data_IF_311887173099
#
_entry.id   IF_311887173099
#
_cell.length_a   1.000
_cell.length_b   1.000
_cell.length_c   1.000
_cell.angle_alpha   90.00
_cell.angle_beta   90.00
_cell.angle_gamma   90.00
#
_symmetry.space_group_name_H-M   'P 1'
#
loop_
_entity.id
_entity.type
_entity.pdbx_description
1 polymer ?
#
# COMPACT_ATOMS: atom_id res chain seq x y z
N UNK A 1 -43.75 24.88 -66.14
CA UNK A 1 -42.70 25.52 -66.96
C UNK A 1 -41.34 25.48 -67.39
N UNK A 2 -41.31 24.62 -67.77
CA UNK A 2 -40.85 24.31 -69.17
C UNK A 2 -40.12 25.64 -70.19
N UNK A 3 -39.13 25.16 -70.57
CA UNK A 3 -37.89 25.93 -71.20
C UNK A 3 -37.13 26.49 -70.68
N UNK A 4 -35.42 27.01 -70.81
CA UNK A 4 -34.91 27.12 -71.90
C UNK A 4 -33.55 26.60 -72.12
N UNK A 5 -33.41 25.64 -73.09
CA UNK A 5 -31.36 25.39 -73.68
C UNK A 5 -30.79 26.63 -74.32
N UNK A 6 -29.81 26.60 -73.36
CA UNK A 6 -28.62 27.46 -74.74
C UNK A 6 -27.45 26.45 -74.44
N UNK A 7 -26.99 25.61 -75.95
CA UNK A 7 -25.70 24.67 -76.07
C UNK A 7 -25.03 25.88 -76.48
N UNK A 8 -23.93 25.59 -76.74
CA UNK A 8 -22.44 25.92 -77.81
C UNK A 8 -21.32 25.53 -76.88
N UNK A 9 -20.95 23.86 -77.06
CA UNK A 9 -20.05 23.24 -77.87
C UNK A 9 -18.63 24.07 -78.06
N UNK A 10 -17.97 23.71 -77.73
CA UNK A 10 -16.51 22.79 -77.95
C UNK A 10 -15.64 21.95 -77.60
N UNK A 11 -15.71 20.55 -77.89
CA UNK A 11 -14.61 19.97 -77.69
C UNK A 11 -13.11 20.14 -78.04
N UNK A 12 -11.94 19.96 -76.95
CA UNK A 12 -10.55 19.09 -77.45
C UNK A 12 -10.11 18.69 -76.13
N UNK A 13 -10.46 17.50 -76.09
CA UNK A 13 -9.07 16.48 -75.92
C UNK A 13 -8.04 16.70 -75.38
N UNK A 14 -7.42 15.99 -74.20
CA UNK A 14 -6.35 15.74 -73.87
C UNK A 14 -6.04 14.65 -72.33
N UNK A 15 -5.68 13.69 -72.67
CA UNK A 15 -5.31 12.85 -71.62
C UNK A 15 -6.00 12.14 -69.94
N UNK A 16 -5.77 11.13 -70.13
CA UNK A 16 -6.15 10.42 -68.48
C UNK A 16 -5.25 10.63 -67.48
N UNK A 17 -5.69 11.20 -66.60
CA UNK A 17 -5.10 11.16 -65.72
C UNK A 17 -5.03 9.55 -64.73
N UNK A 18 -4.33 9.06 -65.13
CA UNK A 18 -3.67 7.83 -64.19
C UNK A 18 -3.47 7.99 -62.54
N UNK A 19 -4.42 7.41 -61.65
CA UNK A 19 -4.79 7.86 -60.74
C UNK A 19 -3.60 6.66 -60.22
N UNK A 20 -1.97 7.40 -59.52
CA UNK A 20 -1.19 5.87 -59.08
C UNK A 20 -1.82 5.95 -57.31
N UNK A 21 -2.24 4.89 -57.39
CA UNK A 21 -2.70 4.14 -55.83
C UNK A 21 -1.18 4.17 -55.48
N UNK A 22 -0.74 4.60 -54.26
CA UNK A 22 0.65 5.06 -53.82
C UNK A 22 0.21 4.35 -52.31
N UNK A 23 0.22 2.55 -52.21
CA UNK A 23 0.06 1.98 -51.37
C UNK A 23 1.10 2.42 -49.94
N UNK A 24 0.70 3.17 -49.09
CA UNK A 24 1.57 3.67 -47.95
C UNK A 24 1.60 2.44 -47.23
N UNK A 25 2.02 1.54 -46.95
CA UNK A 25 1.79 0.82 -45.60
C UNK A 25 2.79 1.90 -44.96
N UNK A 26 1.94 2.09 -43.74
CA UNK A 26 2.93 2.55 -42.27
C UNK A 26 2.85 1.81 -41.39
N UNK A 27 4.23 0.92 -41.77
CA UNK A 27 4.91 0.23 -40.53
C UNK A 27 4.78 0.96 -39.37
N UNK A 28 3.54 0.86 -38.62
CA UNK A 28 3.23 1.11 -37.14
C UNK A 28 4.07 -0.55 -36.39
N UNK A 29 5.20 0.11 -36.20
CA UNK A 29 5.73 -0.83 -35.44
C UNK A 29 5.28 -0.29 -34.00
N UNK A 30 4.28 -1.87 -33.36
CA UNK A 30 3.67 -1.62 -31.90
C UNK A 30 5.53 -1.87 -31.38
N UNK A 31 5.91 -0.68 -30.73
CA UNK A 31 6.83 -1.01 -29.64
C UNK A 31 6.00 -1.27 -28.81
N UNK A 32 5.75 -3.02 -28.40
CA UNK A 32 5.83 -3.36 -27.21
C UNK A 32 6.53 -3.01 -26.36
N UNK A 33 6.56 -2.10 -25.74
CA UNK A 33 7.57 -1.86 -24.49
C UNK A 33 7.20 -3.31 -23.26
N UNK A 34 7.93 -4.47 -23.91
CA UNK A 34 7.86 -5.05 -22.74
C UNK A 34 7.50 -4.57 -21.24
N UNK A 35 6.66 -4.20 -20.74
CA UNK A 35 6.83 -3.63 -19.31
C UNK A 35 7.33 -4.99 -18.70
N UNK A 36 8.57 -5.19 -18.36
CA UNK A 36 8.51 -6.20 -17.56
C UNK A 36 7.64 -6.05 -16.11
N UNK A 37 6.61 -7.23 -16.48
CA UNK A 37 6.14 -7.40 -15.26
C UNK A 37 6.81 -6.78 -14.05
N UNK A 38 6.76 -6.11 -13.49
CA UNK A 38 7.19 -5.10 -12.17
C UNK A 38 7.11 -5.93 -10.98
N UNK A 39 7.97 -7.50 -10.52
CA UNK A 39 7.67 -8.11 -9.91
C UNK A 39 7.41 -7.62 -8.39
N UNK A 40 6.73 -8.33 -7.54
CA UNK A 40 6.32 -7.72 -6.31
C UNK A 40 7.71 -7.77 -5.71
N UNK A 41 7.90 -6.60 -4.97
CA UNK A 41 8.68 -6.87 -4.09
C UNK A 41 8.24 -5.88 -3.09
N UNK A 42 8.87 -5.74 -1.88
CA UNK A 42 8.38 -5.15 -0.42
C UNK A 42 9.55 -5.01 0.24
N UNK A 43 9.45 -4.08 1.26
CA UNK A 43 10.54 -3.41 2.60
C UNK A 43 9.85 -3.07 3.86
N UNK A 44 10.43 -3.65 4.93
CA UNK A 44 10.22 -3.34 6.17
C UNK A 44 10.62 -1.69 6.26
N UNK A 45 9.68 -0.22 6.27
CA UNK A 45 10.19 0.81 6.64
C UNK A 45 10.05 0.48 8.27
N UNK A 46 10.64 0.77 9.28
CA UNK A 46 10.97 0.92 10.47
C UNK A 46 10.81 2.41 10.74
N UNK A 47 10.02 3.03 11.67
CA UNK A 47 9.67 3.94 11.37
C UNK A 47 9.88 4.77 13.30
N UNK A 48 10.08 3.59 14.21
CA UNK A 48 10.32 3.70 15.68
C UNK A 48 10.96 2.58 16.10
N UNK A 49 10.92 2.77 17.58
CA UNK A 49 11.26 1.89 18.42
C UNK A 49 10.60 2.23 19.31
N UNK A 50 9.78 1.17 20.23
CA UNK A 50 9.59 1.28 21.28
C UNK A 50 9.84 0.01 22.67
N UNK A 51 9.96 0.95 23.74
CA UNK A 51 10.54 0.03 25.11
C UNK A 51 9.22 -1.42 25.13
N UNK A 52 9.77 -2.28 24.93
CA UNK A 52 8.98 -3.56 25.55
C UNK A 52 7.99 -3.69 26.81
N UNK A 53 7.40 -3.25 27.10
CA UNK A 53 7.01 -3.52 28.50
C UNK A 53 7.41 -4.09 29.52
N UNK A 54 6.99 -5.03 30.65
CA UNK A 54 7.56 -5.73 31.69
C UNK A 54 8.69 -6.70 31.12
N UNK A 55 9.35 -6.93 32.14
CA UNK A 55 10.75 -8.73 31.55
C UNK A 55 9.44 -10.08 31.68
N UNK A 56 9.45 -10.77 30.75
CA UNK A 56 8.93 -11.68 30.63
C UNK A 56 10.11 -12.80 31.27
N UNK A 57 8.79 -14.03 31.86
CA UNK A 57 9.54 -15.13 32.75
C UNK A 57 10.08 -16.32 32.06
N UNK A 58 11.08 -16.56 31.34
CA UNK A 58 11.34 -17.29 30.48
C UNK A 58 12.36 -18.44 31.54
N UNK A 59 12.48 -19.77 30.52
CA UNK A 59 13.11 -21.18 31.10
C UNK A 59 13.91 -20.62 32.04
N UNK A 60 14.89 -19.60 31.87
CA UNK A 60 15.90 -19.19 31.74
C UNK A 60 16.28 -17.83 33.27
N UNK A 61 15.06 -17.72 33.32
CA UNK A 61 15.21 -16.36 34.40
C UNK A 61 14.28 -15.37 34.02
N UNK A 62 14.19 -14.27 33.99
CA UNK A 62 13.67 -12.69 34.01
C UNK A 62 14.44 -12.11 32.39
N UNK A 63 13.56 -12.35 31.72
CA UNK A 63 14.44 -11.36 30.47
C UNK A 63 13.67 -10.17 29.86
N UNK A 64 14.70 -8.90 29.86
CA UNK A 64 13.48 -7.87 29.09
C UNK A 64 13.14 -8.54 27.31
N UNK A 65 11.98 -8.21 27.34
CA UNK A 65 11.52 -8.29 25.73
C UNK A 65 12.20 -7.70 24.94
N UNK A 66 12.31 -8.27 23.48
CA UNK A 66 13.12 -7.52 22.74
C UNK A 66 12.02 -5.69 22.38
N UNK A 67 12.70 -5.21 22.23
CA UNK A 67 11.83 -3.91 21.95
C UNK A 67 11.03 -3.53 20.57
N UNK A 68 9.93 -3.32 21.20
CA UNK A 68 8.84 -3.48 19.69
C UNK A 68 9.05 -2.17 18.63
N UNK A 69 9.44 -2.98 17.29
CA UNK A 69 9.56 -2.25 16.07
C UNK A 69 8.46 -1.33 15.64
N UNK A 70 8.47 -0.28 15.43
CA UNK A 70 6.83 0.39 14.17
C UNK A 70 7.40 0.47 13.07
N UNK A 71 6.86 -0.68 12.16
CA UNK A 71 6.91 -0.60 10.78
C UNK A 71 5.70 -0.16 10.04
N UNK A 72 6.03 0.42 9.11
CA UNK A 72 5.18 0.21 7.66
C UNK A 72 5.49 -0.66 6.89
N UNK A 73 4.82 -1.12 5.85
CA UNK A 73 5.14 -2.00 4.56
C UNK A 73 5.30 -1.06 3.47
N UNK A 74 6.46 -1.17 2.55
CA UNK A 74 6.65 -0.46 1.36
C UNK A 74 6.53 -1.63 0.32
N UNK A 75 5.63 -1.40 -0.58
CA UNK A 75 5.46 -2.24 -1.71
C UNK A 75 5.43 -1.68 -2.94
N UNK A 76 6.10 -2.66 -3.92
CA UNK A 76 6.27 -2.15 -4.83
C UNK A 76 5.96 -2.96 -6.41
N UNK A 77 5.07 -2.84 -6.89
CA UNK A 77 4.28 -3.57 -7.81
C UNK A 77 3.61 -3.06 -8.95
N UNK A 78 3.99 -4.03 -10.21
CA UNK A 78 2.96 -3.20 -11.23
C UNK A 78 3.47 -1.59 -12.03
N UNK A 79 4.65 -1.16 -11.20
CA UNK A 79 5.14 0.21 -11.43
C UNK A 79 4.40 1.13 -10.09
N UNK A 80 3.61 0.47 -9.38
CA UNK A 80 2.97 1.00 -8.10
C UNK A 80 3.75 1.08 -7.14
N UNK A 81 3.60 2.18 -6.53
CA UNK A 81 3.91 1.98 -5.02
C UNK A 81 3.35 2.13 -3.67
N UNK A 82 3.34 1.47 -2.86
CA UNK A 82 2.13 1.43 -1.91
C UNK A 82 2.73 1.23 -0.68
N UNK A 83 2.19 2.00 -0.16
CA UNK A 83 2.62 2.22 1.68
C UNK A 83 1.18 1.61 2.52
N UNK A 84 1.70 0.33 3.22
CA UNK A 84 0.93 -0.34 4.49
C UNK A 84 1.02 0.28 5.56
N UNK A 85 -0.15 0.87 5.93
CA UNK A 85 0.31 1.65 6.98
C UNK A 85 1.29 3.09 7.17
N UNK A 86 0.93 3.87 8.07
CA UNK A 86 2.41 4.76 8.18
C UNK A 86 2.83 4.82 9.39
N UNK A 87 3.06 3.99 10.39
CA UNK A 87 3.82 3.98 11.28
C UNK A 87 4.03 5.34 11.86
N UNK A 88 4.93 5.80 12.80
CA UNK A 88 4.96 6.76 13.53
C UNK A 88 5.36 7.89 12.41
N UNK A 89 4.87 8.76 12.46
CA UNK A 89 5.25 10.67 11.92
C UNK A 89 6.31 11.62 12.16
N UNK A 90 6.20 12.63 11.78
CA UNK A 90 6.76 13.59 11.96
C UNK A 90 5.88 14.66 12.86
N UNK A 91 5.35 14.21 13.46
CA UNK A 91 4.15 14.93 14.18
C UNK A 91 3.65 13.97 15.35
N UNK A 92 3.98 13.17 15.59
CA UNK A 92 4.08 11.79 16.56
C UNK A 92 3.71 13.22 18.21
N UNK A 93 5.06 13.53 18.27
CA UNK A 93 5.11 13.62 19.87
C UNK A 93 3.96 15.10 20.18
N UNK A 94 3.55 15.94 19.13
CA UNK A 94 2.56 16.58 18.90
C UNK A 94 1.30 15.90 18.97
N UNK A 95 1.06 15.22 18.82
CA UNK A 95 -0.34 14.08 17.97
C UNK A 95 -0.09 13.70 19.93
N UNK A 96 0.43 12.90 20.37
CA UNK A 96 0.42 12.42 21.54
C UNK A 96 0.13 13.74 23.05
N UNK A 97 1.08 14.65 22.78
CA UNK A 97 1.07 15.71 23.88
C UNK A 97 -0.54 16.65 23.65
N UNK A 98 -1.27 16.68 22.49
CA UNK A 98 -2.48 17.08 22.01
C UNK A 98 -3.36 16.76 22.98
N UNK A 99 -3.59 15.39 23.31
CA UNK A 99 -4.28 14.54 23.81
C UNK A 99 -3.99 13.42 24.81
N UNK A 100 -2.85 13.34 25.53
CA UNK A 100 -2.41 12.66 26.15
C UNK A 100 -1.33 12.98 26.84
N UNK A 101 -1.02 14.58 27.57
CA UNK A 101 0.10 15.37 27.94
C UNK A 101 1.10 14.66 28.73
N UNK A 102 0.41 13.79 29.71
CA UNK A 102 0.79 13.03 30.96
C UNK A 102 1.45 11.89 30.89
N UNK A 103 1.47 11.52 28.92
CA UNK A 103 1.42 10.11 29.35
C UNK A 103 3.36 10.08 28.86
N UNK A 104 4.09 9.18 29.31
CA UNK A 104 5.29 9.17 28.95
C UNK A 104 5.32 8.53 27.74
N UNK A 105 6.30 8.96 26.97
CA UNK A 105 6.44 8.51 25.17
C UNK A 105 7.57 7.31 25.98
N UNK A 106 7.48 6.15 24.78
CA UNK A 106 8.24 5.09 25.29
C UNK A 106 8.64 4.83 24.15
N UNK A 107 8.87 5.70 23.37
CA UNK A 107 9.12 5.23 21.64
C UNK A 107 10.24 6.47 21.52
N UNK A 108 11.55 6.04 20.66
CA UNK A 108 12.96 6.54 20.70
C UNK A 108 12.83 6.35 18.93
N UNK A 109 14.11 7.03 18.45
CA UNK A 109 14.67 7.02 17.16
C UNK A 109 13.51 6.93 15.95
N UNK A 110 12.49 7.84 15.91
CA UNK A 110 11.45 7.97 15.13
C UNK A 110 12.05 8.53 13.73
N UNK A 111 11.98 8.14 13.06
CA UNK A 111 12.58 7.86 11.14
C UNK A 111 11.10 8.14 10.41
N UNK A 112 10.53 8.88 10.62
CA UNK A 112 9.10 8.73 9.29
C UNK A 112 9.40 8.30 7.97
N UNK A 113 8.75 7.29 7.49
CA UNK A 113 8.75 6.99 6.30
C UNK A 113 8.95 7.55 4.93
N UNK A 114 8.15 9.13 5.09
CA UNK A 114 8.40 10.22 4.67
C UNK A 114 9.88 10.49 4.44
N UNK A 115 10.55 11.40 5.43
CA UNK A 115 11.63 11.21 5.64
C UNK A 115 12.91 10.56 4.56
N UNK A 116 12.33 8.83 4.72
CA UNK A 116 13.80 7.95 4.55
C UNK A 116 13.50 7.76 2.86
N UNK A 117 11.99 7.91 2.53
CA UNK A 117 12.11 8.31 0.68
C UNK A 117 11.92 9.38 0.61
N UNK A 118 12.07 10.35 0.96
CA UNK A 118 12.74 11.75 0.86
C UNK A 118 13.98 11.78 0.07
N UNK A 119 14.78 11.26 1.17
CA UNK A 119 16.19 10.88 0.91
C UNK A 119 16.61 10.21 -0.15
N UNK A 120 15.60 8.93 -0.58
CA UNK A 120 16.06 8.55 -1.98
C UNK A 120 15.18 9.19 -3.13
N UNK A 121 14.34 10.04 -2.87
CA UNK A 121 14.04 10.74 -4.30
C UNK A 121 12.56 9.90 -4.45
N UNK A 122 12.08 8.96 -3.48
CA UNK A 122 11.30 7.97 -3.87
C UNK A 122 9.84 8.71 -3.06
N UNK A 123 8.51 8.73 -4.53
CA UNK A 123 7.14 8.80 -3.85
C UNK A 123 6.37 7.86 -4.04
N UNK A 124 5.20 7.85 -3.24
CA UNK A 124 4.01 6.63 -2.96
C UNK A 124 3.01 6.82 -4.18
N UNK A 125 2.27 6.30 -4.33
CA UNK A 125 1.04 6.27 -5.45
C UNK A 125 -0.33 6.32 -4.48
N UNK A 126 -0.05 5.34 -3.04
CA UNK A 126 -1.33 5.28 -2.19
C UNK A 126 -0.85 4.56 -1.04
N UNK A 127 -1.81 4.70 -0.20
CA UNK A 127 -1.63 4.25 1.81
C UNK A 127 -2.72 3.60 1.67
N UNK A 128 -2.71 1.93 1.95
CA UNK A 128 -3.60 1.15 2.65
C UNK A 128 -3.87 1.17 3.73
N UNK A 129 -4.91 1.49 4.48
CA UNK A 129 -4.78 1.53 5.88
C UNK A 129 -4.91 0.18 6.65
N UNK A 130 -4.01 0.06 7.30
CA UNK A 130 -3.77 -1.59 8.13
C UNK A 130 -5.08 -1.40 9.73
N UNK A 131 -4.79 -0.25 9.97
CA UNK A 131 -5.59 -0.21 11.01
C UNK A 131 -5.89 1.49 11.60
N UNK A 132 -6.61 1.81 12.28
CA UNK A 132 -6.50 3.04 12.60
C UNK A 132 -6.25 3.43 14.07
N UNK A 133 -5.62 2.59 14.65
CA UNK A 133 -4.62 3.12 15.81
C UNK A 133 -3.95 3.90 15.73
N UNK A 134 -2.96 4.79 16.24
CA UNK A 134 -2.37 5.90 16.29
C UNK A 134 -0.73 5.42 16.28
N UNK A 135 -0.32 4.07 16.74
CA UNK A 135 0.91 3.58 16.28
C UNK A 135 0.94 3.44 14.84
N UNK A 136 0.04 3.09 13.78
CA UNK A 136 -0.36 2.96 12.74
C UNK A 136 -0.30 3.70 11.55
N UNK A 137 -1.27 5.25 11.68
CA UNK A 137 -1.28 5.89 10.98
C UNK A 137 -0.66 7.41 11.88
N UNK A 138 0.33 8.06 12.16
CA UNK A 138 0.55 9.07 12.85
C UNK A 138 1.29 9.95 11.28
N UNK A 139 1.80 8.85 10.43
CA UNK A 139 2.83 9.25 8.86
C UNK A 139 1.70 10.02 8.59
N UNK A 140 -0.10 9.52 8.60
CA UNK A 140 -0.49 10.18 7.56
C UNK A 140 -0.59 11.82 7.46
N UNK A 141 -0.10 12.23 8.48
CA UNK A 141 0.35 13.89 8.28
C UNK A 141 1.12 13.93 7.10
N UNK A 142 1.77 13.56 6.85
CA UNK A 142 3.59 13.06 6.26
C UNK A 142 2.72 13.25 4.57
N UNK A 143 2.04 12.87 4.20
CA UNK A 143 1.05 12.55 2.76
C UNK A 143 0.09 13.27 2.70
N UNK A 144 -0.08 14.55 3.15
CA UNK A 144 -1.97 14.93 2.12
C UNK A 144 -2.13 14.87 1.22
N UNK A 145 -1.28 14.48 0.20
CA UNK A 145 -1.33 14.68 -1.46
C UNK A 145 -1.89 13.03 -1.96
N UNK A 146 -1.66 12.16 -0.97
CA UNK A 146 -1.65 10.53 -1.32
C UNK A 146 -2.96 9.80 -0.68
N UNK A 147 -3.71 9.37 -2.03
CA UNK A 147 -4.85 8.36 -1.40
C UNK A 147 -4.54 7.49 -0.32
N UNK A 148 -5.67 7.52 0.20
CA UNK A 148 -5.80 6.67 1.54
C UNK A 148 -6.94 5.56 1.31
N UNK A 149 -6.55 4.36 1.11
CA UNK A 149 -7.99 2.98 0.99
C UNK A 149 -7.58 3.12 2.61
N UNK A 150 -9.10 3.06 2.87
CA UNK A 150 -10.08 2.71 4.13
C UNK A 150 -11.30 1.87 4.07
N UNK A 151 -10.92 0.69 4.54
CA UNK A 151 -12.68 0.16 4.75
C UNK A 151 -13.56 0.84 5.29
N UNK A 152 -14.89 0.65 5.13
CA UNK A 152 -16.20 0.97 5.86
C UNK A 152 -15.51 0.96 7.49
N UNK A 153 -15.34 -0.49 7.76
CA UNK A 153 -14.88 -0.38 9.37
C UNK A 153 -14.29 0.10 9.83
N UNK A 154 -12.70 0.54 9.26
CA UNK A 154 -12.13 1.17 9.73
C UNK A 154 -12.34 2.53 10.19
N UNK A 155 -13.24 2.87 9.16
CA UNK A 155 -13.60 4.55 9.50
C UNK A 155 -14.69 4.84 10.32
N UNK A 156 -15.78 3.45 10.75
CA UNK A 156 -16.34 3.48 11.22
C UNK A 156 -16.13 3.47 12.93
N UNK A 157 -14.84 2.56 13.01
CA UNK A 157 -13.88 2.59 14.40
C UNK A 157 -13.03 3.93 14.21
N UNK A 158 -12.58 4.63 13.59
CA UNK A 158 -12.96 5.77 13.47
C UNK A 158 -13.46 6.76 13.88
N UNK A 159 -14.67 7.05 14.25
CA UNK A 159 -15.49 7.80 14.57
C UNK A 159 -16.29 7.63 16.19
N UNK A 160 -15.67 6.64 16.55
CA UNK A 160 -15.70 5.79 18.11
C UNK A 160 -15.06 5.54 18.58
N UNK A 161 -14.16 5.65 18.15
CA UNK A 161 -12.77 5.72 19.34
C UNK A 161 -12.43 6.65 19.87
N UNK A 162 -11.01 6.54 20.72
CA UNK A 162 -11.08 7.36 21.48
C UNK A 162 -9.51 7.45 22.22
N UNK A 163 -8.93 8.47 22.55
CA UNK A 163 -7.27 8.22 22.93
C UNK A 163 -7.31 7.15 24.62
N UNK A 164 -6.43 6.76 24.60
CA UNK A 164 -5.29 6.43 23.18
C UNK A 164 -5.48 5.55 22.27
N UNK A 165 -6.36 4.46 22.03
CA UNK A 165 -6.21 3.99 20.75
C UNK A 165 -6.43 4.39 19.43
N UNK A 166 -7.20 5.92 19.36
CA UNK A 166 -7.19 6.70 18.14
C UNK A 166 -7.13 7.57 18.89
N UNK A 167 -6.05 8.86 17.95
CA UNK A 167 -5.49 10.05 18.09
C UNK A 167 -6.47 10.91 17.39
N UNK A 168 -7.19 11.74 17.78
CA UNK A 168 -8.27 12.99 16.86
C UNK A 168 -7.37 13.85 16.28
N UNK A 169 -6.22 14.22 16.56
CA UNK A 169 -4.82 14.76 16.16
C UNK A 169 -4.04 14.49 15.15
N UNK A 170 -4.00 13.24 14.79
CA UNK A 170 -3.46 12.10 13.83
C UNK A 170 -4.78 12.71 12.58
N UNK A 171 -6.27 13.24 12.68
CA UNK A 171 -7.18 13.28 11.40
C UNK A 171 -7.56 14.35 11.11
N UNK A 172 -6.74 15.64 11.88
CA UNK A 172 -7.19 16.90 11.71
C UNK A 172 -6.62 17.71 10.34
N UNK A 173 -5.92 17.41 9.56
CA UNK A 173 -5.66 17.38 8.21
C UNK A 173 -6.76 16.62 7.46
N UNK A 174 -6.54 16.96 6.30
CA UNK A 174 -7.61 16.67 5.40
C UNK A 174 -6.89 15.23 4.91
N UNK A 175 -7.76 14.42 4.49
CA UNK A 175 -7.39 13.01 4.07
C UNK A 175 -7.99 12.50 2.82
N UNK A 176 -7.44 11.92 1.62
CA UNK A 176 -7.90 11.74 0.20
C UNK A 176 -7.91 10.54 0.42
N UNK A 177 -9.31 10.04 1.41
CA UNK A 177 -10.07 8.93 1.25
C UNK A 177 -10.69 8.14 -0.24
N UNK A 178 -10.24 6.99 -0.10
CA UNK A 178 -11.14 5.98 -1.05
C UNK A 178 -11.49 5.07 -0.49
N UNK A 179 -12.62 4.41 -0.82
CA UNK A 179 -12.99 3.08 -0.48
C UNK A 179 -12.43 2.27 -0.84
N UNK A 180 -12.06 1.28 0.40
CA UNK A 180 -11.33 -0.39 0.11
C UNK A 180 -13.15 -0.93 0.21
N UNK A 181 -13.02 -1.78 -0.74
CA UNK A 181 -14.71 -2.14 -0.72
C UNK A 181 -13.58 -4.22 -0.84
N UNK A 182 -13.90 -5.40 0.49
CA UNK A 182 -13.99 -6.82 0.52
C UNK A 182 -15.04 -7.06 -0.73
N UNK A 183 -14.87 -7.61 -1.47
CA UNK A 183 -15.59 -9.04 -2.11
C UNK A 183 -15.80 -9.98 -1.44
N UNK A 184 -17.29 -10.80 -1.69
CA UNK A 184 -16.89 -12.04 -1.48
C UNK A 184 -16.35 -13.10 -1.97
N UNK A 185 -15.10 -12.71 -1.85
CA UNK A 185 -14.15 -14.01 -2.67
C UNK A 185 -13.66 -14.37 -1.64
N UNK A 186 -13.28 -15.96 -1.28
CA UNK A 186 -12.73 -16.15 -0.11
C UNK A 186 -11.39 -16.30 -0.52
N UNK A 187 -10.72 -16.07 0.07
CA UNK A 187 -8.98 -16.07 0.60
C UNK A 187 -8.41 -16.63 1.78
N UNK A 188 -8.35 -18.24 1.45
CA UNK A 188 -7.91 -18.99 2.75
C UNK A 188 -9.18 -19.21 3.65
N UNK A 189 -8.81 -18.84 4.94
CA UNK A 189 -9.79 -19.08 6.19
C UNK A 189 -10.44 -17.68 5.43
N UNK A 190 -10.85 -16.31 5.04
CA UNK A 190 -10.93 -15.16 5.05
C UNK A 190 -12.47 -15.34 3.81
N UNK A 191 -13.48 -15.01 4.38
CA UNK A 191 -14.84 -15.05 3.81
C UNK A 191 -14.99 -14.19 2.21
N UNK A 192 -14.07 -12.70 2.57
CA UNK A 192 -14.09 -11.72 2.29
C UNK A 192 -12.62 -11.52 1.62
N UNK A 193 -12.21 -11.04 0.58
CA UNK A 193 -10.91 -10.64 0.18
C UNK A 193 -11.06 -9.09 -0.42
N UNK A 194 -9.81 -8.40 -0.76
CA UNK A 194 -9.71 -7.64 -2.06
C UNK A 194 -8.05 -7.83 -2.40
N UNK A 195 -7.94 -8.39 -4.27
CA UNK A 195 -7.03 -8.55 -4.48
C UNK A 195 -7.29 -6.68 -5.36
N UNK A 196 -5.76 -6.71 -5.12
CA UNK A 196 -5.16 -5.04 -5.47
C UNK A 196 -5.49 -4.79 -6.87
N UNK A 197 -4.28 -5.92 -7.20
CA UNK A 197 -4.04 -6.07 -8.93
C UNK A 197 -4.85 -7.06 -9.55
N UNK A 198 -5.14 -8.45 -8.93
CA UNK A 198 -5.99 -9.41 -9.73
C UNK A 198 -5.18 -10.50 -10.24
N UNK A 199 -3.98 -10.43 -9.52
CA UNK A 199 -2.90 -11.64 -9.78
C UNK A 199 -2.96 -12.51 -8.81
N UNK A 200 -3.42 -12.15 -7.00
CA UNK A 200 -2.92 -12.88 -6.20
C UNK A 200 -1.64 -12.05 -5.79
N UNK A 201 -0.96 -11.24 -6.11
CA UNK A 201 0.40 -11.17 -5.45
C UNK A 201 -0.15 -10.07 -4.11
N UNK A 202 -1.07 -9.18 -4.02
CA UNK A 202 -1.30 -8.23 -3.49
C UNK A 202 -2.76 -8.26 -2.92
N UNK A 203 -2.83 -9.14 -1.82
CA UNK A 203 -4.43 -9.65 -1.16
C UNK A 203 -4.79 -9.13 0.38
N UNK A 204 -5.75 -8.09 0.02
CA UNK A 204 -6.50 -7.48 1.55
C UNK A 204 -7.45 -8.56 2.39
N UNK A 205 -7.69 -9.12 3.49
CA UNK A 205 -8.51 -9.37 3.85
C UNK A 205 -8.87 -8.46 5.01
N UNK A 206 -10.60 -8.98 5.53
CA UNK A 206 -10.44 -8.18 6.76
C UNK A 206 -10.15 -8.78 8.00
N UNK A 207 -9.96 -8.23 9.15
CA UNK A 207 -9.54 -8.47 10.33
C UNK A 207 -10.55 -8.44 11.03
N UNK A 208 -10.66 -9.69 12.38
CA UNK A 208 -11.51 -9.42 13.35
C UNK A 208 -10.57 -7.96 14.49
N UNK A 209 -11.61 -7.08 14.74
CA UNK A 209 -10.99 -6.13 15.92
C UNK A 209 -10.63 -4.99 14.65
N UNK A 210 -11.71 -4.20 15.39
CA UNK A 210 -11.09 -2.16 15.05
C UNK A 210 -11.45 -2.06 13.65
N UNK A 211 -11.92 -3.00 12.55
CA UNK A 211 -12.04 -2.60 11.16
C UNK A 211 -10.68 -2.44 10.92
N UNK A 212 -9.40 -3.79 11.45
CA UNK A 212 -8.17 -4.03 10.64
C UNK A 212 -7.97 -4.73 10.08
N UNK A 213 -7.06 -4.42 9.09
CA UNK A 213 -7.16 -5.40 7.51
C UNK A 213 -5.63 -6.00 7.78
N UNK A 214 -5.88 -7.42 6.94
CA UNK A 214 -4.76 -8.21 6.87
C UNK A 214 -4.13 -7.71 5.04
N UNK A 215 -2.62 -7.60 5.69
CA UNK A 215 -2.50 -8.13 3.62
C UNK A 215 -1.67 -9.10 3.65
N UNK A 216 -1.42 -9.98 2.44
CA UNK A 216 -1.19 -10.69 2.38
C UNK A 216 -0.41 -10.49 0.92
N UNK A 217 1.36 -11.10 0.79
CA UNK A 217 1.93 -10.38 0.03
C UNK A 217 2.74 -11.85 -1.03
N UNK A 218 2.35 -11.93 -2.14
CA UNK A 218 2.85 -13.26 -2.07
C UNK A 218 4.13 -13.21 -3.80
N UNK A 219 5.18 -13.56 -3.40
CA UNK A 219 6.62 -13.32 -4.08
C UNK A 219 6.44 -14.22 -5.61
N UNK A 220 7.40 -13.87 -6.57
CA UNK A 220 7.23 -14.67 -7.54
C UNK A 220 7.90 -16.66 -7.04
N UNK A 221 8.65 -16.63 -6.02
CA UNK A 221 8.92 -17.59 -5.97
C UNK A 221 8.01 -18.99 -5.47
N UNK A 222 6.57 -17.98 -4.81
CA UNK A 222 6.09 -18.64 -4.22
C UNK A 222 6.26 -18.55 -2.77
N UNK A 223 7.30 -17.37 -2.06
CA UNK A 223 6.98 -17.09 -0.75
C UNK A 223 5.88 -16.10 -0.36
N UNK A 224 4.98 -16.76 0.71
CA UNK A 224 4.05 -15.89 1.76
C UNK A 224 4.51 -15.02 2.53
N UNK A 225 3.93 -14.04 2.69
CA UNK A 225 3.89 -12.85 3.79
C UNK A 225 2.55 -12.49 4.42
N UNK A 226 2.40 -12.43 5.78
CA UNK A 226 0.92 -11.91 5.77
C UNK A 226 1.91 -10.72 7.35
N UNK A 227 1.03 -8.98 6.73
CA UNK A 227 0.87 -8.51 7.84
C UNK A 227 -0.06 -8.16 8.04
N UNK A 228 -0.63 -7.74 9.69
CA UNK A 228 -1.31 -7.05 10.20
C UNK A 228 -1.59 -5.91 10.82
N UNK A 229 -2.56 -5.11 10.36
CA UNK A 229 -3.08 -3.68 10.67
C UNK A 229 -2.85 -3.56 11.90
N UNK A 230 -3.28 -4.38 12.71
CA UNK A 230 -3.14 -4.37 13.87
C UNK A 230 -2.34 -5.52 14.75
N UNK A 231 -1.77 -4.51 16.32
CA UNK A 231 -1.25 -5.76 17.05
C UNK A 231 -2.07 -5.72 18.45
N UNK A 232 -3.41 -6.78 18.25
CA UNK A 232 -4.19 -7.10 19.22
C UNK A 232 -3.03 -8.46 19.95
N UNK A 233 -3.71 -8.41 20.87
CA UNK A 233 -3.29 -9.57 22.53
C UNK A 233 -3.48 -11.18 21.56
N UNK A 234 -2.77 -11.71 21.62
CA UNK A 234 -2.17 -13.17 20.98
C UNK A 234 -2.80 -14.06 20.68
N UNK A 235 -4.05 -13.84 19.87
CA UNK A 235 -5.20 -14.86 19.76
C UNK A 235 -4.52 -16.25 19.25
N UNK A 236 -4.14 -16.98 19.72
CA UNK A 236 -3.78 -18.15 19.67
C UNK A 236 -4.60 -18.67 18.70
N UNK A 237 -3.96 -18.82 17.38
CA UNK A 237 -5.12 -19.17 16.24
C UNK A 237 -5.00 -18.30 15.06
N UNK A 238 -4.16 -18.18 13.74
CA UNK A 238 -3.69 -19.44 13.07
C UNK A 238 -1.92 -19.43 13.05
N UNK A 239 -1.30 -20.24 13.17
CA UNK A 239 -0.19 -20.80 12.20
C UNK A 239 -0.70 -20.79 11.04
N UNK A 240 -0.82 -19.59 9.84
CA UNK A 240 -1.10 -19.92 8.24
C UNK A 240 -0.20 -20.42 7.83
N UNK A 241 -0.95 -21.85 7.32
CA UNK A 241 0.47 -22.60 6.65
C UNK A 241 1.12 -22.21 5.71
N UNK A 242 2.15 -22.08 5.89
CA UNK A 242 3.22 -21.86 4.82
C UNK A 242 3.50 -20.40 4.36
N UNK A 243 2.82 -19.47 5.49
CA UNK A 243 2.84 -17.83 5.61
C UNK A 243 4.15 -17.58 6.58
N UNK A 244 4.89 -16.33 6.08
CA UNK A 244 5.25 -15.94 6.98
C UNK A 244 4.51 -14.44 7.69
N UNK A 245 3.79 -14.97 9.13
CA UNK A 245 3.23 -13.66 9.82
C UNK A 245 4.65 -12.77 10.49
N UNK A 246 4.21 -12.21 10.11
CA UNK A 246 5.40 -10.58 10.48
C UNK A 246 5.22 -9.85 11.81
N UNK A 247 4.92 -10.19 12.52
CA UNK A 247 4.72 -10.02 13.80
C UNK A 247 5.75 -10.13 14.95
N UNK A 248 7.08 -10.84 14.55
CA UNK A 248 7.56 -11.42 15.11
C UNK A 248 8.73 -10.45 15.08
N UNK A 249 9.82 -9.98 16.27
CA UNK A 249 10.76 -8.80 15.79
C UNK A 249 11.94 -9.68 15.43
N UNK A 250 12.42 -10.78 15.59
CA UNK A 250 13.42 -11.62 15.07
C UNK A 250 13.39 -12.17 13.68
N UNK A 251 12.26 -12.19 13.62
CA UNK A 251 11.71 -12.56 11.68
C UNK A 251 11.47 -10.74 11.02
N UNK A 252 11.81 -9.88 11.56
CA UNK A 252 11.25 -8.52 10.87
C UNK A 252 13.28 -8.42 11.16
N UNK A 253 13.92 -8.22 12.04
CA UNK A 253 15.22 -8.34 11.75
C UNK A 253 16.02 -8.97 10.85
N UNK A 254 15.37 -9.92 10.58
CA UNK A 254 16.13 -11.14 9.57
C UNK A 254 16.06 -10.89 8.04
N UNK A 255 14.30 -10.30 7.51
CA UNK A 255 14.52 -9.74 6.11
C UNK A 255 15.23 -8.56 6.53
N UNK A 256 15.58 -7.94 7.37
CA UNK A 256 15.88 -6.74 7.14
C UNK A 256 14.73 -5.13 7.21
N UNK A 257 15.65 -4.14 7.30
CA UNK A 257 14.57 -2.61 6.82
C UNK A 257 15.32 -2.10 5.72
N UNK A 258 14.28 -1.09 4.92
CA UNK A 258 14.57 -0.04 4.36
C UNK A 258 16.01 0.16 4.49
N UNK A 259 17.03 0.82 3.75
CA UNK A 259 16.22 0.57 1.97
C UNK A 259 16.80 -0.82 1.42
N UNK A 260 16.56 -2.54 2.64
CA UNK A 260 17.11 -3.46 1.72
C UNK A 260 15.14 -3.75 1.29
N UNK A 261 15.28 -4.48 0.36
CA UNK A 261 14.06 -5.25 -0.38
C UNK A 261 14.09 -6.85 -0.03
N UNK A 262 12.72 -7.07 -0.29
CA UNK A 262 12.48 -8.78 -0.01
C UNK A 262 11.51 -9.33 -1.56
N UNK A 263 12.55 -9.83 -2.50
CA UNK A 263 12.08 -9.71 -3.57
C UNK A 263 12.10 -11.25 -3.80
N UNK A 264 11.56 -11.65 -5.27
CA UNK A 264 11.89 -13.47 -5.40
C UNK A 264 12.67 -13.45 -5.81
N UNK A 265 13.56 -14.50 -5.93
CA UNK A 265 14.89 -15.12 -7.18
C UNK A 265 14.07 -15.19 -8.38
N UNK A 266 14.38 -14.03 -8.96
CA UNK A 266 14.21 -14.47 -10.66
C UNK A 266 14.66 -15.61 -11.10
N UNK A 267 13.77 -16.52 -11.70
CA UNK A 267 14.39 -17.47 -12.05
C UNK A 267 15.37 -17.17 -13.10
#
# INVERSE_FOLDING_TARGET
MSGERVRHSSLRIGAPLMLVIGLAVSLFGFVEIASAEQELRFSLVRTAQSDSGDFLLGRNGWHEPPPTQHIAILIEHRGSRLLFGTGLGRQIDAQLDAELPWRTKRYANVRPVRDQLEEDGLEIDRIVLGCVRWEHVSGLADYPEVPVLASADSLSYLKVATPPAVLPSQFRHPVRWQSLEFQASPYREHRHSLDLFGDGQVVLVPLDGHGAVGLFLTLADGRRFFFRGDRLERDAGDALENVIALQDANTQASLGFYPRWVEGAGQ
#
